data_IF_814829583164
#
_entry.id   IF_814829583164
#
_cell.length_a   1.000
_cell.length_b   1.000
_cell.length_c   1.000
_cell.angle_alpha   90.00
_cell.angle_beta   90.00
_cell.angle_gamma   90.00
#
_symmetry.space_group_name_H-M   'P 1'
#
loop_
_entity.id
_entity.type
_entity.pdbx_description
1 polymer ?
#
# COMPACT_ATOMS: atom_id res chain seq x y z
N UNK A 1 12.06 -4.32 8.02
CA UNK A 1 11.85 -2.69 8.62
C UNK A 1 11.42 -1.93 7.78
N UNK A 2 9.94 -0.80 7.70
CA UNK A 2 9.26 -0.10 7.06
C UNK A 2 9.77 0.95 7.61
N UNK A 3 10.29 1.73 7.13
CA UNK A 3 10.35 3.44 7.13
C UNK A 3 10.00 4.26 6.87
N UNK A 4 8.35 4.73 7.90
CA UNK A 4 7.16 5.15 7.23
C UNK A 4 8.04 7.03 6.72
N UNK A 5 8.57 7.25 7.65
CA UNK A 5 9.56 9.07 7.22
C UNK A 5 9.56 9.21 5.47
N UNK A 6 10.51 7.58 4.96
CA UNK A 6 10.64 7.85 3.37
C UNK A 6 9.23 7.76 2.74
N UNK A 7 8.13 7.55 3.07
CA UNK A 7 6.67 7.23 2.09
C UNK A 7 6.21 8.66 2.42
N UNK A 8 6.53 9.54 3.70
CA UNK A 8 6.42 10.85 3.59
C UNK A 8 7.37 11.53 2.91
N UNK A 9 8.11 11.43 3.06
CA UNK A 9 9.27 12.53 1.74
C UNK A 9 8.93 12.18 0.13
N UNK A 10 8.45 11.23 -0.04
CA UNK A 10 8.02 10.94 -1.93
C UNK A 10 6.75 11.37 -1.57
N UNK A 11 5.61 10.97 -0.63
CA UNK A 11 4.59 11.73 -1.41
C UNK A 11 4.76 13.17 -1.29
N UNK A 12 5.26 14.09 -0.09
CA UNK A 12 5.42 15.37 0.10
C UNK A 12 6.59 15.69 -1.55
N UNK A 13 7.24 15.45 -1.82
CA UNK A 13 8.39 15.83 -3.34
C UNK A 13 7.06 15.70 -4.37
N UNK A 14 6.04 14.76 -4.63
CA UNK A 14 5.23 14.52 -5.49
C UNK A 14 3.86 15.60 -5.51
N UNK A 15 3.08 15.80 -3.93
CA UNK A 15 2.76 16.78 -4.07
C UNK A 15 2.70 18.41 -4.28
N UNK A 16 3.78 18.41 -3.68
CA UNK A 16 4.70 20.04 -4.41
C UNK A 16 5.02 20.31 -5.97
N UNK A 17 4.77 18.92 -6.97
CA UNK A 17 4.69 19.25 -7.87
C UNK A 17 2.83 18.92 -8.73
N UNK A 18 2.31 19.20 -7.91
CA UNK A 18 0.97 19.46 -8.16
C UNK A 18 0.81 17.64 -9.36
N UNK A 19 1.04 16.45 -8.55
CA UNK A 19 1.24 14.95 -8.89
C UNK A 19 0.35 14.70 -7.40
N UNK A 20 -1.01 14.32 -8.11
CA UNK A 20 -2.37 13.23 -7.07
C UNK A 20 -1.51 12.09 -6.46
N UNK A 21 -1.54 11.79 -5.22
CA UNK A 21 -0.85 10.49 -4.73
C UNK A 21 -1.91 10.17 -4.08
N UNK A 22 -1.74 8.40 -4.41
CA UNK A 22 -2.53 7.25 -3.40
C UNK A 22 -1.62 6.51 -3.00
N UNK A 23 -1.65 6.39 -1.85
CA UNK A 23 -0.61 5.03 -1.19
C UNK A 23 -1.37 4.03 -0.80
N UNK A 24 -1.18 2.59 -1.04
CA UNK A 24 -1.61 1.30 -1.02
C UNK A 24 -0.87 0.92 0.42
N UNK A 25 -1.16 0.08 1.46
CA UNK A 25 -0.66 -0.13 2.90
C UNK A 25 -1.17 -0.96 3.52
N UNK A 26 -1.16 -2.56 3.76
CA UNK A 26 -1.70 -3.49 4.66
C UNK A 26 -1.82 -2.55 5.86
N UNK A 27 -3.34 -2.76 6.39
CA UNK A 27 -3.84 -2.26 7.67
C UNK A 27 -2.53 -3.17 8.97
N UNK A 28 -2.19 -4.12 9.07
CA UNK A 28 -0.77 -4.53 9.60
C UNK A 28 -0.06 -3.08 10.48
N UNK A 29 0.34 -2.40 9.13
CA UNK A 29 1.02 -1.20 9.81
C UNK A 29 0.30 -0.15 10.66
N UNK A 30 -0.71 -0.56 10.60
CA UNK A 30 -1.70 0.31 11.64
C UNK A 30 -1.71 -0.07 13.28
N UNK A 31 -0.77 -0.81 13.21
CA UNK A 31 -0.75 -1.03 14.82
C UNK A 31 0.51 -0.80 15.49
N UNK A 32 -0.09 -0.84 16.73
CA UNK A 32 1.19 0.45 17.81
C UNK A 32 2.28 -0.73 18.22
N UNK A 33 1.61 -2.11 17.93
CA UNK A 33 2.18 -3.37 18.47
C UNK A 33 3.60 -4.06 16.91
N UNK A 34 3.15 -3.24 16.21
CA UNK A 34 4.48 -3.59 14.58
C UNK A 34 5.39 -2.70 14.64
N UNK A 35 6.02 -3.81 15.60
CA UNK A 35 7.48 -3.22 16.01
C UNK A 35 8.27 -3.24 14.35
N UNK A 36 8.23 -3.92 13.00
CA UNK A 36 8.90 -3.35 11.89
C UNK A 36 8.35 -1.81 11.41
N UNK A 37 7.56 -1.41 11.57
CA UNK A 37 7.36 -0.14 11.61
C UNK A 37 7.96 1.11 11.90
N UNK A 38 8.63 1.79 11.55
CA UNK A 38 9.34 3.34 12.05
C UNK A 38 8.44 4.32 11.54
N UNK A 39 8.39 5.30 12.68
CA UNK A 39 7.66 6.72 12.36
C UNK A 39 6.23 6.29 12.31
N UNK A 40 5.41 5.25 12.26
CA UNK A 40 4.59 4.85 12.74
C UNK A 40 3.15 5.74 12.54
N UNK A 41 3.44 6.96 13.23
CA UNK A 41 2.36 7.89 13.61
C UNK A 41 2.18 8.75 12.34
N UNK A 42 3.14 8.48 11.27
CA UNK A 42 2.95 9.09 9.88
C UNK A 42 1.46 8.80 9.28
N UNK A 43 0.79 7.49 9.58
CA UNK A 43 0.19 6.68 8.46
C UNK A 43 -1.23 7.33 8.85
N UNK A 44 -1.56 7.35 10.26
CA UNK A 44 -2.82 7.40 10.28
C UNK A 44 -3.17 9.20 9.74
N UNK A 45 -2.16 10.22 10.09
CA UNK A 45 -2.38 11.15 9.32
C UNK A 45 -2.72 11.50 7.67
N UNK A 46 -1.49 10.51 7.75
CA UNK A 46 -1.75 10.45 5.70
C UNK A 46 -3.12 9.52 5.27
N UNK A 47 -3.36 8.65 6.33
CA UNK A 47 -5.14 8.03 5.83
C UNK A 47 -5.92 9.76 6.20
N UNK A 48 -6.10 10.09 7.46
CA UNK A 48 -7.22 11.30 7.41
C UNK A 48 -6.89 12.75 6.21
N UNK A 49 -6.03 12.58 5.24
CA UNK A 49 -5.61 13.48 4.35
C UNK A 49 -6.20 12.57 2.81
N UNK A 50 -6.77 11.90 3.25
CA UNK A 50 -7.00 10.80 1.86
C UNK A 50 -5.86 10.35 1.29
N UNK A 51 -4.73 10.44 1.51
CA UNK A 51 -3.44 10.19 0.57
C UNK A 51 -3.07 8.28 0.80
N UNK A 52 -3.24 8.02 2.11
CA UNK A 52 -3.23 6.73 2.62
C UNK A 52 -4.25 5.74 2.33
N UNK A 53 -4.63 4.99 1.73
CA UNK A 53 -5.66 3.53 1.96
C UNK A 53 -5.07 2.57 2.62
N UNK A 54 -5.79 2.02 3.99
CA UNK A 54 -5.34 0.66 3.96
C UNK A 54 -5.96 -0.54 3.48
N UNK A 55 -5.31 -1.64 3.07
CA UNK A 55 -5.54 -2.27 2.44
C UNK A 55 -5.99 -3.06 3.65
N UNK A 56 -6.85 -4.29 3.29
CA UNK A 56 -7.33 -5.70 4.56
C UNK A 56 -6.53 -6.41 4.28
N UNK A 57 -6.25 -6.71 5.92
CA UNK A 57 -5.29 -7.72 6.50
C UNK A 57 -5.78 -8.39 7.85
N UNK A 58 -5.64 -9.50 8.06
CA UNK A 58 -6.23 -10.06 9.12
C UNK A 58 -5.12 -10.87 9.77
N UNK A 59 -4.95 -11.06 10.61
CA UNK A 59 -3.96 -11.80 12.31
C UNK A 59 -4.73 -13.15 12.26
N UNK A 60 -4.11 -14.37 12.43
CA UNK A 60 -4.78 -15.52 12.56
C UNK A 60 -5.58 -15.43 14.08
N UNK A 61 -6.69 -15.78 13.99
CA UNK A 61 -7.35 -15.75 15.19
C UNK A 61 -8.28 -17.47 15.10
N UNK A 62 -8.61 -17.90 15.82
CA UNK A 62 -9.40 -19.17 16.11
C UNK A 62 -9.68 -20.07 15.03
N UNK A 63 -8.26 -20.77 14.41
CA UNK A 63 -8.01 -21.68 14.06
C UNK A 63 -7.99 -21.38 12.53
N UNK A 64 -8.65 -19.70 12.24
CA UNK A 64 -8.00 -19.18 10.76
C UNK A 64 -6.94 -18.50 10.58
N UNK A 65 -6.43 -19.01 9.23
CA UNK A 65 -5.11 -18.19 8.80
C UNK A 65 -4.54 -16.77 8.55
N UNK A 66 -3.64 -16.54 9.48
CA UNK A 66 -3.46 -14.94 8.76
C UNK A 66 -3.48 -14.84 7.30
N UNK A 67 -4.08 -13.51 6.83
CA UNK A 67 -4.22 -13.34 5.91
C UNK A 67 -3.40 -11.85 5.40
N UNK A 68 -2.45 -11.53 4.52
CA UNK A 68 -2.45 -10.39 4.17
C UNK A 68 -2.57 -10.17 3.09
N UNK A 69 -3.72 -8.89 2.20
CA UNK A 69 -4.29 -8.94 1.00
C UNK A 69 -2.62 -8.98 0.00
N UNK A 70 -2.92 -8.72 -1.10
CA UNK A 70 -2.10 -8.58 -2.49
C UNK A 70 -2.12 -7.30 -2.65
N UNK A 71 -1.50 -6.13 -2.24
CA UNK A 71 -1.69 -4.60 -1.53
C UNK A 71 -1.23 -4.16 -3.19
N UNK A 72 -0.28 -5.02 -4.13
CA UNK A 72 0.14 -4.90 -5.21
C UNK A 72 -0.83 -5.33 -6.18
N UNK A 73 -2.13 -5.93 -6.04
CA UNK A 73 -3.47 -5.54 -6.31
C UNK A 73 -4.45 -4.84 -6.77
N UNK A 74 -4.46 -4.28 -5.78
CA UNK A 74 -4.79 -2.66 -5.34
C UNK A 74 -4.33 -1.89 -5.93
N UNK A 75 -2.64 -1.67 -5.42
CA UNK A 75 -2.16 -0.77 -6.77
C UNK A 75 -2.18 -0.71 -8.11
N UNK A 76 -2.17 -1.99 -8.54
CA UNK A 76 -2.19 -1.65 -10.37
C UNK A 76 -3.73 -1.87 -10.67
N UNK A 77 -4.71 -2.16 -10.05
CA UNK A 77 -5.98 -2.11 -10.76
C UNK A 77 -6.53 -0.55 -10.16
N UNK A 78 -5.90 0.43 -9.11
CA UNK A 78 -5.64 1.51 -9.04
C UNK A 78 -5.20 2.25 -10.26
N UNK A 79 -4.28 1.99 -10.59
CA UNK A 79 -3.29 2.78 -11.81
C UNK A 79 -4.16 2.45 -12.86
N UNK A 80 -4.82 1.56 -13.49
CA UNK A 80 -4.62 1.25 -14.42
C UNK A 80 -6.56 1.61 -14.29
N UNK A 81 -7.35 1.38 -13.39
CA UNK A 81 -8.75 2.03 -13.52
C UNK A 81 -9.17 3.75 -13.69
N UNK A 82 -7.87 4.24 -13.45
CA UNK A 82 -7.74 5.99 -13.03
C UNK A 82 -6.59 6.65 -14.44
N UNK A 83 -5.89 5.18 -15.20
CA UNK A 83 -5.26 6.11 -16.28
C UNK A 83 -3.68 6.83 -15.50
N UNK A 84 -3.29 6.02 -14.46
CA UNK A 84 -2.24 6.72 -13.22
C UNK A 84 -1.16 5.70 -13.89
N UNK A 85 -0.13 5.75 -12.71
CA UNK A 85 1.60 5.61 -13.06
C UNK A 85 1.46 4.93 -11.67
N UNK A 86 2.27 3.26 -11.59
CA UNK A 86 2.54 3.04 -10.32
C UNK A 86 3.94 3.59 -9.90
N UNK A 87 4.62 3.88 -8.81
CA UNK A 87 5.47 3.71 -8.27
C UNK A 87 5.97 3.07 -7.39
N UNK A 88 7.11 2.24 -7.65
CA UNK A 88 7.19 0.87 -6.66
C UNK A 88 8.64 0.73 -7.21
N UNK A 89 9.32 0.01 -6.19
CA UNK A 89 10.96 -0.94 -6.40
C UNK A 89 10.55 -2.06 -6.84
N UNK A 90 9.27 -2.83 -6.91
CA UNK A 90 8.89 -3.80 -7.17
C UNK A 90 8.60 -3.71 -8.59
N UNK A 91 8.56 -5.14 -9.18
CA UNK A 91 8.03 -5.43 -10.22
C UNK A 91 6.96 -6.17 -11.06
N UNK A 92 6.34 -6.52 -10.08
CA UNK A 92 5.24 -7.57 -9.94
C UNK A 92 5.45 -8.54 -10.61
N UNK A 93 6.24 -9.42 -10.52
CA UNK A 93 7.24 -10.42 -11.55
C UNK A 93 6.10 -11.39 -11.69
N UNK A 94 5.78 -11.81 -10.06
CA UNK A 94 4.95 -12.61 -9.68
C UNK A 94 3.37 -12.69 -10.70
N UNK A 95 2.83 -11.29 -10.23
CA UNK A 95 1.81 -11.17 -10.72
C UNK A 95 1.65 -10.91 -12.26
N UNK A 96 2.33 -10.59 -13.08
CA UNK A 96 2.47 -10.55 -14.39
C UNK A 96 2.80 -12.24 -14.80
N UNK A 97 3.39 -12.74 -14.07
CA UNK A 97 3.02 -14.36 -14.92
C UNK A 97 2.03 -15.32 -14.50
N UNK A 98 0.67 -14.87 -13.44
CA UNK A 98 -0.30 -15.80 -12.99
C UNK A 98 -1.46 -15.31 -14.04
N UNK A 99 -1.96 -15.94 -14.75
CA UNK A 99 -3.10 -15.82 -15.57
C UNK A 99 -4.33 -15.73 -15.23
N UNK A 100 -4.25 -16.17 -13.80
CA UNK A 100 -6.03 -15.43 -13.36
C UNK A 100 -6.19 -14.00 -12.95
N UNK A 101 -4.48 -13.18 -13.01
CA UNK A 101 -4.68 -11.79 -12.51
C UNK A 101 -5.38 -10.83 -13.93
N UNK A 102 -4.91 -11.78 -14.74
CA UNK A 102 -5.03 -10.87 -16.59
C UNK A 102 -6.50 -10.30 -16.98
N UNK A 103 -7.45 -10.93 -16.06
CA UNK A 103 -8.79 -10.26 -15.91
C UNK A 103 -8.98 -8.92 -15.05
N UNK A 104 -8.16 -8.89 -14.13
CA UNK A 104 -8.38 -7.59 -13.70
C UNK A 104 -7.52 -6.80 -13.54
N UNK A 105 -6.48 -6.97 -14.76
CA UNK A 105 -5.55 -5.56 -15.20
C UNK A 105 -5.67 -5.28 -16.56
#
# INVERSE_FOLDING_TARGET
NVNCAGLLAIVRFLLIRDLDVVVFLPIIYNNSCNFNATNAQVLPKLQGLDVLTFTPARTARAGRPAFINYDDLYVLEFAERYGGSVLSGDRFGDIAKEYSYKFFL
#
